data_IF_418613491948
#
_entry.id   IF_418613491948
#
_cell.length_a   1.000
_cell.length_b   1.000
_cell.length_c   1.000
_cell.angle_alpha   90.00
_cell.angle_beta   90.00
_cell.angle_gamma   90.00
#
_symmetry.space_group_name_H-M   'P 1'
#
loop_
_entity.id
_entity.type
_entity.pdbx_description
1 polymer ?
#
# COMPACT_ATOMS: atom_id res chain seq x y z
N UNK A 1 -41.69 76.88 -25.99
CA UNK A 1 -40.74 75.99 -25.08
C UNK A 1 -41.44 75.84 -23.75
N UNK A 2 -41.48 74.74 -23.72
CA UNK A 2 -42.48 73.93 -22.12
C UNK A 2 -41.10 73.19 -21.46
N UNK A 3 -40.55 73.62 -20.74
CA UNK A 3 -39.37 73.44 -19.45
C UNK A 3 -40.33 72.55 -18.52
N UNK A 4 -39.96 71.21 -18.54
CA UNK A 4 -40.76 70.13 -17.54
C UNK A 4 -39.53 69.87 -16.77
N UNK A 5 -40.28 70.11 -15.71
CA UNK A 5 -39.38 69.82 -13.99
C UNK A 5 -39.46 68.43 -13.83
N UNK A 6 -38.54 67.68 -13.83
CA UNK A 6 -38.66 65.87 -13.69
C UNK A 6 -39.02 66.53 -11.99
N UNK A 7 -40.05 65.88 -11.31
CA UNK A 7 -40.40 65.44 -9.88
C UNK A 7 -39.43 64.24 -9.84
N UNK A 8 -38.43 64.62 -8.77
CA UNK A 8 -37.73 63.11 -8.29
C UNK A 8 -38.56 62.35 -7.03
N UNK A 9 -39.11 61.24 -7.70
CA UNK A 9 -39.87 60.57 -7.18
C UNK A 9 -39.26 59.37 -6.46
N UNK A 10 -39.26 59.42 -4.77
CA UNK A 10 -38.82 58.63 -4.28
C UNK A 10 -39.37 57.28 -4.57
N UNK A 11 -38.15 56.55 -5.43
CA UNK A 11 -38.20 55.25 -5.55
C UNK A 11 -37.64 54.46 -4.35
N UNK A 12 -39.09 53.89 -3.26
CA UNK A 12 -38.79 52.88 -2.49
C UNK A 12 -37.27 52.11 -2.06
N UNK A 13 -36.74 52.37 -1.30
CA UNK A 13 -36.36 51.06 -0.54
C UNK A 13 -36.99 50.16 -0.06
N UNK A 14 -37.10 48.96 -1.07
CA UNK A 14 -37.74 47.97 -1.05
C UNK A 14 -36.75 46.74 -2.10
N UNK A 15 -35.40 46.51 -1.86
CA UNK A 15 -34.74 45.79 -2.39
C UNK A 15 -34.23 44.52 -1.05
N UNK A 16 -35.10 44.27 -0.62
CA UNK A 16 -34.41 43.53 0.68
C UNK A 16 -35.40 42.33 -0.05
N UNK A 17 -35.59 41.89 -0.33
CA UNK A 17 -36.39 40.21 -0.83
C UNK A 17 -35.37 39.27 -1.57
N UNK A 18 -34.95 37.91 -0.95
CA UNK A 18 -34.30 36.83 -1.29
C UNK A 18 -32.86 36.62 -1.05
N UNK A 19 -32.40 37.07 0.18
CA UNK A 19 -31.82 36.12 0.79
C UNK A 19 -31.56 34.85 1.86
N UNK A 20 -32.33 33.62 1.29
CA UNK A 20 -32.82 32.68 2.08
C UNK A 20 -32.12 32.18 3.03
N UNK A 21 -32.90 32.22 4.28
CA UNK A 21 -32.30 31.71 5.13
C UNK A 21 -32.39 29.76 5.53
N UNK A 22 -31.15 29.84 4.65
CA UNK A 22 -30.97 28.07 3.96
C UNK A 22 -29.41 27.93 4.21
N UNK A 23 -29.08 27.03 4.99
CA UNK A 23 -27.54 26.36 4.87
C UNK A 23 -27.54 25.89 3.46
N UNK A 24 -26.54 26.59 2.77
CA UNK A 24 -25.83 26.37 1.22
C UNK A 24 -25.40 24.68 1.69
N UNK A 25 -26.06 23.75 0.47
CA UNK A 25 -25.46 22.49 0.66
C UNK A 25 -24.32 22.89 -0.80
N UNK A 26 -23.16 22.17 -0.07
CA UNK A 26 -21.94 22.19 -1.37
C UNK A 26 -21.80 20.79 -1.59
N UNK A 27 -21.11 20.11 -3.09
CA UNK A 27 -20.75 19.27 -3.29
C UNK A 27 -18.92 19.01 -2.59
N UNK A 28 -18.37 18.31 -1.78
CA UNK A 28 -17.04 18.61 -1.68
C UNK A 28 -16.61 17.37 -2.40
N UNK A 29 -16.98 16.42 -3.16
CA UNK A 29 -16.37 15.34 -3.26
C UNK A 29 -14.89 15.28 -4.48
N UNK A 30 -14.89 16.52 -5.01
CA UNK A 30 -13.68 16.90 -5.15
C UNK A 30 -12.13 16.58 -5.00
N UNK A 31 -12.60 17.56 -3.15
CA UNK A 31 -11.85 17.78 -2.89
C UNK A 31 -11.43 16.84 -1.91
N UNK A 32 -11.79 15.43 -1.59
CA UNK A 32 -11.72 14.11 -0.71
C UNK A 32 -10.00 14.19 -2.23
N UNK A 33 -9.09 13.85 -1.32
CA UNK A 33 -7.84 12.93 -1.52
C UNK A 33 -7.45 11.52 -0.77
N UNK A 34 -7.65 10.89 -1.91
CA UNK A 34 -7.39 9.05 -1.01
C UNK A 34 -5.82 8.89 -1.56
N UNK A 35 -5.20 8.30 -0.72
CA UNK A 35 -3.23 8.63 -0.76
C UNK A 35 -3.26 7.33 -0.43
N UNK A 36 -1.88 6.55 -0.51
CA UNK A 36 -1.56 5.27 0.31
C UNK A 36 -1.01 5.79 1.07
N UNK A 37 -1.57 4.85 2.66
CA UNK A 37 -0.37 4.89 3.68
C UNK A 37 0.58 3.43 3.71
N UNK A 38 1.18 3.83 4.51
CA UNK A 38 2.48 2.33 4.35
C UNK A 38 2.11 1.14 4.81
N UNK A 39 2.33 -0.16 4.38
CA UNK A 39 1.93 -1.63 4.15
C UNK A 39 2.17 -2.20 5.64
N UNK A 40 1.09 -2.54 6.93
CA UNK A 40 1.19 -2.91 7.63
C UNK A 40 0.83 -4.64 7.91
N UNK A 41 1.68 -5.54 6.69
CA UNK A 41 1.43 -6.90 6.71
C UNK A 41 0.12 -7.44 6.57
N UNK A 42 -0.75 -6.89 6.82
CA UNK A 42 -1.90 -7.67 7.17
C UNK A 42 -2.87 -6.64 6.01
N UNK A 43 -3.79 -5.52 6.18
CA UNK A 43 -4.33 -4.62 5.08
C UNK A 43 -3.57 -3.32 4.89
N UNK A 44 -3.96 -3.18 3.37
CA UNK A 44 -3.03 -1.72 3.28
C UNK A 44 -4.13 -0.71 3.86
N UNK A 45 -3.60 0.23 4.51
CA UNK A 45 -4.01 1.35 5.19
C UNK A 45 -4.34 2.80 4.23
N UNK A 46 -5.16 2.95 4.02
CA UNK A 46 -6.07 3.84 3.26
C UNK A 46 -5.72 5.32 3.59
N UNK A 47 -4.81 6.04 3.24
CA UNK A 47 -4.91 7.67 3.78
C UNK A 47 -5.79 8.57 3.42
N UNK A 48 -6.95 9.00 3.67
CA UNK A 48 -7.92 9.76 3.26
C UNK A 48 -7.79 11.28 4.19
N UNK A 49 -8.00 12.21 3.00
CA UNK A 49 -7.63 13.66 3.29
C UNK A 49 -8.29 14.96 2.56
N UNK A 50 -9.20 15.66 3.61
CA UNK A 50 -9.19 16.63 2.47
C UNK A 50 -8.61 17.16 2.28
N UNK A 51 -8.27 17.70 0.63
CA UNK A 51 -7.36 18.80 -0.03
C UNK A 51 -8.09 19.89 0.28
N UNK A 52 -7.04 20.89 1.40
CA UNK A 52 -7.86 22.07 2.38
C UNK A 52 -7.70 23.11 0.78
N UNK A 53 -6.47 22.92 -0.08
CA UNK A 53 -6.53 24.03 -1.15
C UNK A 53 -7.50 23.74 -2.26
N UNK A 54 -8.11 22.78 -2.56
CA UNK A 54 -9.48 22.59 -3.18
C UNK A 54 -10.78 23.24 -2.26
N UNK A 55 -10.66 22.87 -1.12
CA UNK A 55 -11.90 23.87 -0.41
C UNK A 55 -11.42 24.73 -0.17
N UNK A 56 -10.49 25.61 -0.27
CA UNK A 56 -10.45 27.04 -0.04
C UNK A 56 -10.50 27.53 -1.97
N UNK A 57 -10.62 27.40 -2.71
CA UNK A 57 -11.07 27.63 -3.47
C UNK A 57 -12.27 27.66 -3.96
N UNK A 58 -13.26 26.79 -2.79
CA UNK A 58 -14.74 27.09 -2.72
C UNK A 58 -14.94 28.81 -2.06
N UNK A 59 -15.32 29.68 -2.69
CA UNK A 59 -15.22 30.99 -1.91
C UNK A 59 -15.97 31.05 -0.65
N UNK A 60 -16.97 30.50 -0.59
CA UNK A 60 -17.31 30.55 1.27
C UNK A 60 -16.37 29.81 1.97
N UNK A 61 -15.45 28.79 1.90
CA UNK A 61 -14.67 28.29 2.32
C UNK A 61 -13.28 28.92 2.10
N UNK A 62 -12.98 30.32 1.82
CA UNK A 62 -11.70 30.85 1.89
C UNK A 62 -11.03 31.04 3.17
N UNK A 63 -11.65 31.05 3.95
CA UNK A 63 -11.12 31.46 5.79
C UNK A 63 -11.34 30.02 6.74
N UNK A 64 -11.02 28.80 5.78
CA UNK A 64 -10.50 27.17 6.44
C UNK A 64 -9.66 27.09 6.59
N UNK A 65 -9.44 26.74 7.68
CA UNK A 65 -7.59 26.44 8.47
C UNK A 65 -7.23 25.01 8.61
N UNK A 66 -6.40 24.67 8.39
CA UNK A 66 -5.68 23.41 8.87
C UNK A 66 -6.28 23.04 10.19
N UNK A 67 -6.52 23.44 11.29
CA UNK A 67 -6.76 23.51 12.33
C UNK A 67 -8.12 23.30 12.74
N UNK A 68 -8.93 23.70 11.88
CA UNK A 68 -10.58 23.86 11.47
C UNK A 68 -10.72 22.25 10.92
N UNK A 69 -9.69 21.61 10.52
CA UNK A 69 -10.29 20.58 9.79
C UNK A 69 -9.01 19.36 10.71
N UNK A 70 -8.70 19.96 11.65
CA UNK A 70 -8.28 18.61 12.45
C UNK A 70 -8.70 18.00 13.75
N UNK A 71 -9.24 16.73 13.08
CA UNK A 71 -10.00 15.81 14.20
C UNK A 71 -11.86 15.95 13.45
N UNK A 72 -11.72 16.98 12.89
CA UNK A 72 -13.53 17.65 12.59
C UNK A 72 -13.64 16.88 11.87
N UNK A 73 -13.04 15.67 10.70
CA UNK A 73 -13.69 14.89 9.90
C UNK A 73 -12.87 13.19 10.19
N UNK A 74 -13.73 12.11 9.19
CA UNK A 74 -13.25 11.32 9.46
C UNK A 74 -13.72 10.61 8.28
N UNK A 75 -12.87 9.89 7.51
CA UNK A 75 -13.16 9.31 5.82
C UNK A 75 -13.27 7.75 6.00
N UNK A 76 -14.28 7.39 5.50
CA UNK A 76 -14.68 5.44 5.76
C UNK A 76 -14.96 5.19 4.83
N UNK A 77 -14.38 3.86 4.76
CA UNK A 77 -14.65 2.94 3.46
C UNK A 77 -16.02 2.55 3.56
N UNK A 78 -17.14 2.09 2.43
CA UNK A 78 -18.40 1.73 3.13
C UNK A 78 -18.33 0.16 2.60
N UNK A 79 -18.60 -0.42 3.58
CA UNK A 79 -18.58 -1.89 3.10
C UNK A 79 -17.56 -3.06 3.81
N UNK A 80 -17.48 -4.41 3.97
CA UNK A 80 -16.92 -5.09 4.58
C UNK A 80 -15.54 -5.58 4.32
N UNK A 81 -15.24 -5.05 3.02
CA UNK A 81 -13.84 -5.54 2.11
C UNK A 81 -12.73 -4.80 2.67
N UNK A 82 -11.85 -6.11 3.24
CA UNK A 82 -10.76 -6.13 4.07
C UNK A 82 -9.36 -5.77 3.10
N UNK A 83 -9.85 -6.95 1.94
CA UNK A 83 -8.66 -7.35 0.93
C UNK A 83 -8.49 -6.68 -0.27
N UNK A 84 -8.09 -5.26 -0.09
CA UNK A 84 -8.57 -4.46 -1.50
C UNK A 84 -7.41 -4.54 -1.97
N UNK A 85 -7.72 -4.55 -3.80
CA UNK A 85 -6.82 -4.69 -4.87
C UNK A 85 -7.00 -3.41 -5.69
N UNK A 86 -5.79 -3.17 -6.85
CA UNK A 86 -5.94 -2.72 -7.84
C UNK A 86 -7.22 -2.68 -8.81
N UNK A 87 -7.88 -2.12 -9.12
CA UNK A 87 -9.36 -1.98 -10.37
C UNK A 87 -10.33 -2.60 -9.26
N UNK A 88 -10.59 -2.87 -7.98
CA UNK A 88 -11.57 -2.66 -6.85
C UNK A 88 -12.16 -1.56 -7.31
N UNK A 89 -13.26 -1.16 -6.71
CA UNK A 89 -14.12 -0.14 -6.59
C UNK A 89 -14.99 0.31 -5.79
N UNK A 90 -14.75 1.21 -4.68
CA UNK A 90 -15.11 0.99 -3.42
C UNK A 90 -16.16 2.70 -3.05
N UNK A 91 -16.99 2.49 -2.11
CA UNK A 91 -17.21 4.06 -2.11
C UNK A 91 -16.68 4.26 -0.66
N UNK A 92 -16.45 5.89 -0.25
CA UNK A 92 -16.36 6.42 0.88
C UNK A 92 -17.59 6.86 1.03
N UNK A 93 -17.50 6.96 2.49
CA UNK A 93 -18.34 8.09 3.45
C UNK A 93 -17.64 9.17 4.33
N UNK A 94 -17.84 10.52 4.30
CA UNK A 94 -17.31 11.13 5.08
C UNK A 94 -18.55 11.89 6.51
N UNK A 95 -17.89 11.50 7.68
CA UNK A 95 -18.43 11.99 8.81
C UNK A 95 -17.71 13.73 9.31
N UNK A 96 -18.14 14.33 9.26
CA UNK A 96 -17.72 15.69 9.63
C UNK A 96 -18.44 16.59 10.83
N UNK A 97 -17.74 17.37 11.42
CA UNK A 97 -18.47 18.51 12.39
C UNK A 97 -19.06 19.17 11.96
N UNK A 98 -20.48 19.39 11.30
CA UNK A 98 -21.55 20.01 10.79
C UNK A 98 -21.95 21.44 11.27
N UNK A 99 -21.71 21.48 12.57
CA UNK A 99 -22.11 22.60 13.51
C UNK A 99 -20.93 23.65 13.31
N UNK A 100 -19.68 23.01 13.16
CA UNK A 100 -19.13 24.31 12.81
C UNK A 100 -18.59 24.69 10.89
N UNK A 101 -19.16 23.77 10.75
CA UNK A 101 -19.34 24.53 9.07
C UNK A 101 -20.40 25.43 8.64
N UNK A 102 -21.47 24.84 9.49
CA UNK A 102 -22.77 25.65 9.37
C UNK A 102 -22.77 27.06 10.23
N UNK A 103 -22.08 26.45 11.26
CA UNK A 103 -22.08 28.11 12.16
C UNK A 103 -20.56 29.49 11.31
N UNK A 104 -19.51 28.70 10.81
CA UNK A 104 -18.68 29.82 10.50
C UNK A 104 -18.36 29.67 9.23
N UNK A 105 -19.34 29.05 8.00
CA UNK A 105 -19.41 29.46 7.03
C UNK A 105 -20.91 29.20 6.43
N UNK A 106 -21.77 28.87 6.84
CA UNK A 106 -23.35 28.61 6.69
C UNK A 106 -23.31 27.95 5.61
N UNK A 107 -22.67 26.67 5.63
CA UNK A 107 -22.86 25.44 4.43
C UNK A 107 -22.43 24.30 5.04
N UNK A 108 -23.59 23.24 4.78
CA UNK A 108 -23.58 22.17 4.67
C UNK A 108 -22.86 21.40 3.53
N UNK A 109 -21.81 20.05 3.74
CA UNK A 109 -21.39 19.44 2.93
C UNK A 109 -22.21 18.06 2.43
N UNK A 110 -22.61 17.77 1.18
CA UNK A 110 -23.32 17.26 1.03
C UNK A 110 -22.47 16.12 0.03
N UNK A 111 -22.01 14.90 0.53
CA UNK A 111 -21.48 13.87 -0.10
C UNK A 111 -21.79 13.01 -0.52
N UNK A 112 -21.73 13.06 -1.98
CA UNK A 112 -22.62 11.40 -2.33
C UNK A 112 -21.53 10.21 -2.38
N UNK A 113 -21.79 9.06 -2.05
CA UNK A 113 -20.97 7.97 -1.99
C UNK A 113 -20.28 7.93 -3.30
N UNK A 114 -19.05 9.03 -3.53
CA UNK A 114 -18.33 8.84 -4.62
C UNK A 114 -17.58 6.87 -4.61
N UNK A 115 -18.03 6.62 -5.96
CA UNK A 115 -17.19 5.21 -6.14
C UNK A 115 -15.78 5.72 -6.87
N UNK A 116 -14.34 5.14 -6.35
CA UNK A 116 -13.28 5.66 -6.51
C UNK A 116 -12.95 3.79 -6.87
N UNK A 117 -12.17 3.96 -8.06
CA UNK A 117 -11.20 2.64 -8.40
C UNK A 117 -10.23 2.50 -7.67
N UNK A 118 -9.93 1.30 -7.20
CA UNK A 118 -8.50 1.37 -6.24
C UNK A 118 -7.12 1.31 -7.35
N UNK A 119 -6.26 2.22 -6.92
CA UNK A 119 -5.16 1.82 -8.23
C UNK A 119 -3.56 2.03 -7.54
N UNK A 120 -2.83 1.99 -7.94
CA UNK A 120 -0.97 1.76 -7.48
C UNK A 120 -0.62 1.27 -6.06
N UNK A 121 -1.53 -0.33 -5.62
CA UNK A 121 -1.32 -0.66 -4.72
C UNK A 121 -0.12 -1.97 -5.48
N UNK A 122 1.12 -1.98 -4.40
CA UNK A 122 2.15 -2.64 -5.01
C UNK A 122 1.53 -4.02 -4.75
N UNK A 123 1.19 -4.71 -5.64
CA UNK A 123 0.79 -6.30 -5.88
C UNK A 123 2.08 -6.83 -5.33
N UNK A 124 2.13 -7.39 -4.11
CA UNK A 124 3.36 -8.44 -3.06
C UNK A 124 3.13 -9.99 -3.51
N UNK A 125 3.98 -10.24 -3.97
CA UNK A 125 4.01 -11.56 -3.95
C UNK A 125 3.37 -12.27 -2.93
N UNK A 126 2.39 -13.51 -3.42
CA UNK A 126 1.75 -14.01 -2.02
C UNK A 126 2.00 -15.75 -2.66
N UNK A 127 1.63 -16.50 -4.11
CA UNK A 127 1.95 -17.70 -4.32
C UNK A 127 2.44 -17.67 -5.37
N UNK A 128 3.23 -19.09 -5.71
CA UNK A 128 4.20 -19.10 -6.67
C UNK A 128 3.69 -19.02 -8.29
N UNK A 129 2.40 -18.94 -8.36
CA UNK A 129 1.68 -18.64 -9.74
C UNK A 129 1.54 -17.24 -10.39
N UNK A 130 1.79 -16.41 -9.05
CA UNK A 130 1.66 -14.64 -9.54
C UNK A 130 3.11 -14.28 -10.30
N UNK A 131 4.34 -15.27 -10.43
CA UNK A 131 5.28 -15.34 -11.00
C UNK A 131 5.28 -16.24 -12.16
N UNK A 132 5.45 -15.35 -13.34
CA UNK A 132 5.92 -16.04 -14.64
C UNK A 132 6.77 -16.97 -14.63
N UNK A 133 6.85 -17.87 -15.48
CA UNK A 133 8.52 -19.03 -15.97
C UNK A 133 9.67 -18.03 -15.91
N UNK A 134 9.69 -16.97 -16.66
CA UNK A 134 10.64 -16.44 -16.97
C UNK A 134 10.78 -15.27 -15.53
N UNK A 135 10.29 -15.37 -15.01
CA UNK A 135 10.74 -14.01 -13.74
C UNK A 135 11.25 -15.27 -12.74
N UNK A 136 10.31 -16.24 -12.58
CA UNK A 136 11.36 -17.76 -11.86
C UNK A 136 13.11 -17.69 -12.01
N UNK A 137 13.14 -17.69 -13.36
CA UNK A 137 14.70 -17.72 -14.46
C UNK A 137 15.31 -16.75 -13.53
N UNK A 138 14.61 -15.51 -13.40
CA UNK A 138 15.57 -14.19 -13.61
C UNK A 138 15.83 -14.23 -12.19
N UNK A 139 14.93 -14.76 -10.96
CA UNK A 139 15.08 -14.82 -9.40
C UNK A 139 16.10 -15.46 -9.35
N UNK A 140 16.10 -16.66 -9.57
CA UNK A 140 17.07 -17.78 -9.35
C UNK A 140 18.75 -17.81 -9.88
N UNK A 141 18.65 -16.86 -11.36
CA UNK A 141 19.73 -16.62 -12.12
C UNK A 141 20.25 -15.50 -10.97
N UNK A 142 19.89 -14.28 -10.51
CA UNK A 142 20.81 -12.95 -9.35
C UNK A 142 20.90 -14.10 -8.25
N UNK A 143 20.00 -14.83 -7.94
CA UNK A 143 20.46 -15.35 -6.18
C UNK A 143 21.38 -16.28 -6.27
N UNK A 144 21.40 -16.82 -7.45
CA UNK A 144 22.26 -17.68 -7.59
C UNK A 144 24.36 -16.81 -7.76
N UNK A 145 24.20 -15.54 -8.57
CA UNK A 145 25.36 -14.84 -8.38
C UNK A 145 25.28 -14.21 -7.59
N UNK A 146 24.65 -14.02 -6.67
CA UNK A 146 24.48 -12.98 -5.38
C UNK A 146 25.45 -14.21 -4.29
N UNK A 147 24.76 -15.53 -4.27
CA UNK A 147 25.48 -16.62 -3.48
C UNK A 147 26.51 -17.06 -3.81
N UNK A 148 27.37 -17.17 -5.28
CA UNK A 148 28.26 -17.61 -5.35
C UNK A 148 29.72 -16.13 -5.50
N UNK A 149 28.94 -14.77 -5.66
CA UNK A 149 30.01 -13.69 -4.83
C UNK A 149 30.09 -13.53 -3.78
N UNK A 150 29.22 -14.05 -2.87
CA UNK A 150 28.99 -14.01 -1.52
C UNK A 150 30.76 -15.13 -0.79
N UNK A 151 30.50 -16.44 -1.95
CA UNK A 151 31.20 -17.76 -1.43
C UNK A 151 32.46 -17.56 -1.73
N UNK A 152 33.04 -16.58 -2.96
CA UNK A 152 34.41 -16.13 -3.55
C UNK A 152 34.88 -15.33 -2.82
N UNK A 153 34.33 -14.01 -2.13
CA UNK A 153 34.69 -13.28 -1.27
C UNK A 153 35.25 -14.48 0.31
N UNK A 154 34.60 -15.21 0.24
CA UNK A 154 35.03 -15.86 1.41
C UNK A 154 36.05 -17.03 1.26
N UNK A 155 36.90 -17.90 0.00
CA UNK A 155 37.24 -18.39 -0.58
C UNK A 155 36.67 -20.13 0.15
N UNK A 156 35.13 -19.67 -0.12
CA UNK A 156 34.50 -21.16 -0.22
C UNK A 156 33.90 -21.60 -1.57
N UNK A 157 33.49 -23.20 -1.51
CA UNK A 157 33.18 -23.46 -2.92
C UNK A 157 31.94 -23.97 -3.11
N UNK A 158 31.63 -25.00 -4.21
CA UNK A 158 30.59 -26.08 -4.09
C UNK A 158 29.50 -25.66 -3.28
N UNK A 159 28.58 -24.32 -4.51
CA UNK A 159 27.30 -24.15 -3.61
C UNK A 159 26.54 -24.86 -4.95
N UNK A 160 25.48 -25.61 -3.97
CA UNK A 160 24.65 -26.55 -4.70
C UNK A 160 23.44 -26.06 -4.42
N UNK A 161 22.33 -25.82 -5.36
CA UNK A 161 20.72 -25.64 -4.63
C UNK A 161 20.03 -26.70 -4.18
N UNK A 162 19.60 -26.31 -3.60
CA UNK A 162 18.56 -27.38 -2.41
C UNK A 162 17.33 -27.39 -2.60
N UNK A 163 16.84 -26.05 -2.13
CA UNK A 163 15.11 -25.99 -2.01
C UNK A 163 14.34 -24.34 -2.56
N UNK A 164 13.89 -24.61 -2.90
CA UNK A 164 12.76 -22.98 -3.14
C UNK A 164 11.59 -23.20 -2.36
N UNK A 165 11.77 -22.20 -1.18
CA UNK A 165 10.12 -21.60 -0.56
C UNK A 165 9.59 -20.35 -1.07
N UNK A 166 8.36 -20.40 -0.62
CA UNK A 166 7.74 -19.20 -0.34
C UNK A 166 7.51 -19.69 1.68
N UNK A 167 8.30 -18.43 2.00
CA UNK A 167 7.92 -18.28 3.41
C UNK A 167 7.16 -17.51 4.12
N UNK A 168 5.97 -17.52 4.73
CA UNK A 168 5.30 -16.67 4.98
C UNK A 168 4.89 -16.90 6.61
N UNK A 169 5.45 -15.05 7.30
CA UNK A 169 5.94 -15.27 8.58
C UNK A 169 4.88 -13.79 9.29
N UNK A 170 4.08 -14.41 10.18
CA UNK A 170 3.39 -13.04 10.83
C UNK A 170 3.51 -11.64 10.76
N UNK A 171 2.93 -11.12 10.45
CA UNK A 171 3.16 -9.33 10.23
C UNK A 171 4.49 -8.87 8.89
N UNK A 172 4.68 -10.42 8.35
CA UNK A 172 5.85 -9.83 6.95
C UNK A 172 5.21 -10.37 5.81
N UNK A 173 5.67 -9.33 4.65
CA UNK A 173 5.12 -10.13 3.63
C UNK A 173 5.68 -11.26 3.57
N UNK A 174 5.04 -12.26 2.40
CA UNK A 174 5.30 -13.25 1.76
C UNK A 174 7.02 -13.06 1.20
N UNK A 175 7.67 -14.03 1.14
CA UNK A 175 9.57 -14.05 0.38
C UNK A 175 9.35 -15.20 -0.22
N UNK A 176 10.29 -15.08 -0.91
CA UNK A 176 10.94 -16.27 -1.66
C UNK A 176 12.14 -16.60 -1.12
N UNK A 177 12.49 -17.86 -0.56
CA UNK A 177 14.31 -18.00 -0.13
C UNK A 177 14.26 -19.50 -0.89
N UNK A 178 15.80 -19.00 -1.58
CA UNK A 178 16.79 -19.97 -2.27
C UNK A 178 17.76 -20.92 -1.53
N UNK A 179 17.55 -21.97 -0.61
CA UNK A 179 18.39 -22.32 0.01
C UNK A 179 19.49 -23.32 -1.02
N UNK A 180 20.54 -23.02 -0.46
CA UNK A 180 21.83 -23.13 -1.12
C UNK A 180 22.65 -24.38 -0.14
N UNK A 181 23.20 -24.98 -0.37
CA UNK A 181 24.69 -25.77 0.55
C UNK A 181 26.13 -24.92 -0.27
N UNK A 182 26.97 -25.11 0.66
CA UNK A 182 28.43 -24.97 0.47
C UNK A 182 29.49 -25.69 1.48
N UNK A 183 30.69 -25.68 0.96
CA UNK A 183 31.85 -26.40 1.95
C UNK A 183 32.25 -25.18 2.50
N UNK A 184 32.55 -24.97 3.68
CA UNK A 184 32.73 -24.63 4.68
C UNK A 184 34.72 -25.01 4.56
N UNK A 185 35.28 -23.77 5.17
CA UNK A 185 37.11 -23.94 5.28
C UNK A 185 37.52 -25.05 5.91
N UNK A 186 36.61 -25.77 6.75
CA UNK A 186 36.62 -27.29 7.12
C UNK A 186 36.12 -28.33 6.35
N UNK A 187 35.62 -28.27 5.14
CA UNK A 187 34.82 -29.05 4.44
C UNK A 187 33.89 -29.69 4.80
N UNK A 188 32.80 -28.97 5.57
CA UNK A 188 31.68 -29.44 6.02
C UNK A 188 30.40 -28.77 5.27
N UNK A 189 29.47 -29.46 5.24
CA UNK A 189 28.69 -28.95 4.66
C UNK A 189 27.74 -28.04 5.39
N UNK A 190 27.35 -26.67 4.85
CA UNK A 190 26.31 -25.82 5.59
C UNK A 190 25.51 -24.94 4.34
N UNK A 191 24.63 -24.39 4.92
CA UNK A 191 23.22 -23.53 4.29
C UNK A 191 23.81 -22.29 4.38
N UNK A 192 23.09 -21.66 2.75
CA UNK A 192 23.25 -20.37 2.82
C UNK A 192 21.68 -20.47 2.16
N UNK A 193 20.98 -18.92 2.58
CA UNK A 193 20.03 -18.86 2.17
C UNK A 193 19.88 -17.34 1.64
N UNK A 194 19.38 -17.67 0.43
CA UNK A 194 19.05 -16.02 -0.40
C UNK A 194 17.68 -15.69 -0.64
N UNK A 195 17.47 -14.95 0.09
CA UNK A 195 15.89 -14.48 0.63
C UNK A 195 15.72 -12.96 -0.29
N UNK A 196 14.67 -13.24 -1.01
CA UNK A 196 14.35 -12.53 -2.08
C UNK A 196 12.64 -11.68 -1.86
N UNK A 197 12.70 -10.64 -0.89
CA UNK A 197 11.29 -9.92 -1.22
C UNK A 197 11.12 -9.26 -2.38
N UNK A 198 9.70 -9.93 -2.82
CA UNK A 198 8.87 -10.02 -4.19
C UNK A 198 8.16 -8.53 -4.09
N UNK A 199 7.95 -7.88 -5.27
CA UNK A 199 6.50 -7.03 -5.66
C UNK A 199 6.49 -6.60 -6.82
N UNK A 200 5.25 -5.93 -7.39
CA UNK A 200 5.22 -5.73 -8.57
C UNK A 200 5.26 -4.54 -8.41
N UNK A 201 5.41 -3.47 -9.52
CA UNK A 201 5.06 -2.04 -10.16
C UNK A 201 3.51 -2.02 -10.99
N UNK A 202 2.67 -0.71 -10.50
CA UNK A 202 1.52 -0.99 -11.33
C UNK A 202 1.84 -1.36 -13.04
N UNK A 203 2.71 -1.29 -13.49
CA UNK A 203 2.54 -2.21 -14.56
C UNK A 203 3.38 -3.97 -14.53
N UNK A 204 2.75 -4.33 -13.48
CA UNK A 204 3.19 -5.96 -13.04
C UNK A 204 4.76 -6.12 -13.25
N UNK A 205 5.52 -4.85 -13.15
CA UNK A 205 7.00 -5.69 -13.43
C UNK A 205 7.71 -6.18 -12.30
N UNK A 206 8.47 -7.27 -12.38
CA UNK A 206 8.98 -7.42 -11.27
C UNK A 206 9.80 -6.94 -10.57
N UNK A 207 9.72 -6.20 -9.28
CA UNK A 207 10.82 -5.68 -8.27
C UNK A 207 10.99 -6.79 -7.24
N UNK A 208 12.70 -6.87 -7.05
CA UNK A 208 12.75 -7.82 -5.81
C UNK A 208 14.49 -7.01 -5.11
N UNK A 209 13.79 -7.11 -3.87
CA UNK A 209 14.98 -7.09 -2.91
C UNK A 209 15.76 -8.06 -2.34
N UNK A 210 17.10 -8.41 -2.36
CA UNK A 210 17.56 -10.14 -2.01
C UNK A 210 18.66 -9.69 -0.36
N UNK A 211 18.51 -9.97 0.01
CA UNK A 211 19.45 -10.54 1.30
C UNK A 211 19.76 -11.70 1.06
N UNK A 212 21.39 -11.72 1.91
CA UNK A 212 21.73 -13.19 1.71
C UNK A 212 22.17 -13.77 3.22
N UNK A 213 21.86 -14.71 3.76
CA UNK A 213 22.22 -15.31 5.34
C UNK A 213 23.04 -16.58 5.28
N UNK A 214 24.48 -16.87 5.63
CA UNK A 214 25.21 -17.77 5.66
C UNK A 214 24.55 -18.50 6.96
N UNK A 215 24.48 -19.59 7.40
CA UNK A 215 23.94 -20.53 8.20
C UNK A 215 25.52 -21.30 8.90
N UNK A 216 26.59 -20.62 9.34
CA UNK A 216 27.62 -21.16 9.75
C UNK A 216 27.63 -21.98 10.69
N UNK A 217 26.77 -21.60 11.69
CA UNK A 217 26.02 -22.82 12.83
C UNK A 217 25.47 -23.67 12.83
N UNK A 218 24.95 -24.04 11.79
CA UNK A 218 23.93 -25.05 11.14
C UNK A 218 24.58 -25.98 10.33
N UNK A 219 24.97 -26.85 10.76
CA UNK A 219 25.83 -28.51 9.89
C UNK A 219 24.56 -29.01 9.39
N UNK A 220 24.46 -29.30 7.77
CA UNK A 220 23.63 -30.62 7.05
C UNK A 220 23.44 -31.16 7.85
N UNK A 221 22.78 -31.64 8.87
CA UNK A 221 22.15 -33.02 8.89
C UNK A 221 21.38 -34.00 8.20
N UNK A 222 22.01 -34.91 7.37
CA UNK A 222 21.65 -35.94 6.63
C UNK A 222 21.04 -36.82 7.01
N UNK A 223 20.88 -36.95 8.57
CA UNK A 223 19.75 -37.84 9.43
C UNK A 223 18.23 -37.31 9.04
N UNK A 224 18.49 -36.15 9.18
CA UNK A 224 16.77 -35.28 8.61
C UNK A 224 16.53 -35.03 7.35
N UNK A 225 15.80 -34.88 6.83
CA UNK A 225 15.08 -34.71 5.34
C UNK A 225 15.37 -32.96 5.77
N UNK A 226 15.87 -32.62 4.08
CA UNK A 226 16.04 -30.99 3.84
C UNK A 226 14.73 -30.15 4.39
N UNK A 227 13.56 -31.05 4.45
CA UNK A 227 12.33 -29.70 4.77
C UNK A 227 12.88 -29.62 6.84
N UNK A 228 13.38 -30.96 7.46
CA UNK A 228 13.49 -30.97 8.89
C UNK A 228 14.79 -29.81 9.01
N UNK A 229 15.71 -30.10 8.72
CA UNK A 229 16.63 -28.93 8.23
C UNK A 229 16.33 -27.39 7.91
N UNK A 230 15.65 -26.96 7.33
CA UNK A 230 15.05 -25.53 6.90
C UNK A 230 14.38 -25.27 8.45
N UNK A 231 13.06 -26.34 8.96
CA UNK A 231 12.19 -25.47 9.80
C UNK A 231 13.36 -25.07 11.28
N UNK A 232 14.44 -25.65 11.54
CA UNK A 232 15.04 -24.83 12.36
C UNK A 232 15.97 -23.78 11.96
N UNK A 233 15.60 -23.27 11.09
CA UNK A 233 15.73 -22.10 10.05
C UNK A 233 14.80 -20.75 10.82
N UNK A 234 13.61 -21.30 10.44
CA UNK A 234 12.77 -20.12 10.24
C UNK A 234 11.59 -21.01 11.65
N UNK A 235 11.48 -21.05 12.72
CA UNK A 235 10.41 -22.47 12.96
C UNK A 235 9.37 -21.68 13.61
N UNK A 236 8.92 -20.52 13.30
CA UNK A 236 7.58 -19.80 13.37
C UNK A 236 7.09 -19.43 12.13
N UNK A 237 7.59 -20.49 10.73
CA UNK A 237 7.37 -19.67 9.62
C UNK A 237 6.49 -21.19 8.96
N UNK A 238 5.14 -20.28 8.05
CA UNK A 238 4.65 -21.40 7.04
C UNK A 238 5.69 -21.62 5.81
N UNK A 239 6.13 -22.48 5.38
CA UNK A 239 6.88 -23.16 4.10
C UNK A 239 6.40 -23.61 3.11
N UNK A 240 5.63 -23.02 1.69
CA UNK A 240 5.81 -23.55 0.98
C UNK A 240 6.51 -23.98 0.28
N UNK A 241 6.79 -25.15 -0.14
CA UNK A 241 7.59 -25.50 -1.44
C UNK A 241 7.63 -25.43 -2.58
N UNK A 242 8.23 -24.74 -3.29
CA UNK A 242 8.05 -24.39 -4.96
C UNK A 242 8.91 -25.51 -5.76
N UNK A 243 9.87 -25.67 -5.09
CA UNK A 243 11.12 -26.68 -5.43
C UNK A 243 12.25 -27.07 -4.79
N UNK A 244 12.47 -28.81 -4.76
CA UNK A 244 13.35 -29.34 -3.93
C UNK A 244 13.85 -30.51 -4.60
N UNK A 245 15.43 -30.67 -4.16
CA UNK A 245 16.20 -32.05 -5.10
C UNK A 245 15.86 -32.99 -4.68
N UNK A 246 15.38 -33.32 -3.45
CA UNK A 246 14.61 -34.66 -2.77
C UNK A 246 13.18 -35.04 -4.04
N UNK A 247 12.86 -33.84 -5.01
CA UNK A 247 11.84 -34.56 -5.95
C UNK A 247 11.89 -34.87 -6.97
N UNK A 248 13.11 -35.36 -7.63
CA UNK A 248 14.02 -35.90 -8.36
C UNK A 248 13.97 -37.23 -8.55
#
# INVERSE_FOLDING_TARGET
MKKKLVFLGLICLSLFAFVGCGTEKLDISNCIDVRYGEFNGSAKIYESSLDLGKLQDIPKLKGLTPDMLKGDYKITLVGDKTDLKNGDKVKLHLEYNKELYTKDFNVEFKFEPTEITIEGLKNYFQKSSDLTKSQWEDLYKNSKQLAEKKLKEKNLSDLELKKVYIVKEKDISPYIDFTFTYNNSSNEKRFLSVINQVSFDKNNNLNNSQSISMWDNIKVDYTKTLEENTKELFPNSEYITVWSEESK
#
